data_IF_621573687858
#
_entry.id   IF_621573687858
#
_cell.length_a   1.000
_cell.length_b   1.000
_cell.length_c   1.000
_cell.angle_alpha   90.00
_cell.angle_beta   90.00
_cell.angle_gamma   90.00
#
_symmetry.space_group_name_H-M   'P 1'
#
loop_
_entity.id
_entity.type
_entity.pdbx_description
1 polymer ?
#
# COMPACT_ATOMS: atom_id res chain seq x y z
N UNK A 1 -12.35 2.25 -17.61
CA UNK A 1 -13.14 1.48 -16.23
C UNK A 1 -13.15 2.18 -15.07
N UNK A 2 -14.17 2.17 -14.25
CA UNK A 2 -14.25 2.65 -12.89
C UNK A 2 -13.61 1.74 -11.83
N UNK A 3 -12.61 2.17 -11.23
CA UNK A 3 -11.74 1.41 -9.79
C UNK A 3 -12.16 1.13 -8.93
N UNK A 4 -13.60 1.89 -8.83
CA UNK A 4 -14.21 1.30 -7.13
C UNK A 4 -15.29 -0.10 -7.65
N UNK A 5 -15.07 0.22 -8.24
CA UNK A 5 -16.13 -1.10 -9.06
C UNK A 5 -15.67 -2.83 -8.86
N UNK A 6 -13.57 -2.74 -8.65
CA UNK A 6 -13.51 -3.89 -8.06
C UNK A 6 -13.07 -3.78 -6.88
N UNK A 7 -13.87 -3.03 -5.96
CA UNK A 7 -13.61 -3.17 -4.33
C UNK A 7 -13.74 -4.67 -4.17
N UNK A 8 -12.48 -5.16 -3.08
CA UNK A 8 -12.76 -6.48 -2.69
C UNK A 8 -11.93 -7.38 -3.54
N UNK A 9 -11.90 -7.39 -5.20
CA UNK A 9 -11.12 -7.95 -6.27
C UNK A 9 -10.14 -8.31 -6.85
N UNK A 10 -9.56 -6.92 -6.42
CA UNK A 10 -8.16 -6.90 -6.91
C UNK A 10 -6.86 -7.48 -6.56
N UNK A 11 -5.99 -7.52 -6.80
CA UNK A 11 -5.14 -8.92 -6.48
C UNK A 11 -4.06 -8.00 -5.54
N UNK A 12 -3.07 -8.48 -4.96
CA UNK A 12 -2.18 -8.04 -4.36
C UNK A 12 -1.13 -6.89 -5.51
N UNK A 13 -0.30 -6.23 -4.83
CA UNK A 13 0.60 -5.29 -5.61
C UNK A 13 1.90 -6.87 -5.81
N UNK A 14 2.15 -7.42 -4.89
CA UNK A 14 3.69 -8.21 -4.78
C UNK A 14 3.29 -9.61 -4.13
N UNK A 15 3.54 -10.74 -4.10
CA UNK A 15 3.69 -11.63 -3.20
C UNK A 15 4.77 -11.76 -2.28
N UNK A 16 3.60 -11.86 -1.01
CA UNK A 16 3.92 -11.78 0.36
C UNK A 16 3.27 -11.95 1.79
N UNK A 17 3.87 -11.98 2.77
CA UNK A 17 2.52 -11.99 3.82
C UNK A 17 2.50 -10.88 4.27
N UNK A 18 1.05 -10.38 4.68
CA UNK A 18 0.42 -9.08 5.66
C UNK A 18 0.89 -9.34 6.83
N UNK A 19 1.63 -8.26 7.20
CA UNK A 19 2.74 -8.02 8.42
C UNK A 19 1.50 -7.13 9.25
N UNK A 20 1.39 -6.35 8.82
CA UNK A 20 0.58 -5.18 9.39
C UNK A 20 -0.96 -5.04 8.94
N UNK A 21 -2.06 -4.75 9.56
CA UNK A 21 -3.68 -4.88 8.47
C UNK A 21 -3.74 -3.09 8.14
N UNK A 22 -4.89 -2.34 8.14
CA UNK A 22 -4.91 -1.56 7.99
C UNK A 22 -6.07 -0.52 9.16
N UNK A 23 -6.13 0.31 9.68
CA UNK A 23 -6.91 0.65 10.82
C UNK A 23 -6.06 0.44 11.99
N UNK A 24 -6.70 0.58 13.45
CA UNK A 24 -6.19 0.92 14.24
C UNK A 24 -4.88 0.11 14.89
N UNK A 25 -3.48 0.34 15.14
CA UNK A 25 -2.37 -0.57 15.39
C UNK A 25 -1.85 -0.27 16.77
N UNK A 26 -1.48 -0.78 17.40
CA UNK A 26 -0.93 -0.44 18.56
C UNK A 26 0.81 -0.18 18.54
N UNK A 27 1.29 0.83 18.67
CA UNK A 27 2.64 1.29 18.83
C UNK A 27 2.96 0.24 20.64
N UNK A 28 4.33 -0.34 19.68
CA UNK A 28 4.76 -2.04 21.05
C UNK A 28 5.69 -0.78 21.84
N UNK A 29 5.92 0.22 21.54
CA UNK A 29 7.53 1.03 22.07
C UNK A 29 6.36 1.90 23.30
N UNK A 30 5.77 2.63 22.98
CA UNK A 30 4.39 3.94 23.79
C UNK A 30 3.30 3.63 23.80
N UNK A 31 3.01 1.96 23.54
CA UNK A 31 1.82 1.29 24.00
C UNK A 31 0.68 1.99 23.53
N UNK A 32 0.31 3.38 22.97
CA UNK A 32 -0.28 4.06 22.07
C UNK A 32 -0.89 3.49 20.74
N UNK A 33 -1.93 3.54 20.73
CA UNK A 33 -2.93 3.05 18.99
C UNK A 33 -2.95 4.19 18.60
N UNK A 34 -2.17 3.96 17.31
CA UNK A 34 -2.02 4.44 16.16
C UNK A 34 -2.66 4.38 15.20
N UNK A 35 -3.30 5.06 14.07
CA UNK A 35 -3.75 5.07 12.82
C UNK A 35 -2.95 4.38 12.14
N UNK A 36 -3.18 3.02 11.32
CA UNK A 36 -2.40 3.06 10.28
C UNK A 36 -3.18 2.97 8.91
N UNK A 37 -2.82 3.72 7.80
CA UNK A 37 -3.55 4.45 6.75
C UNK A 37 -3.35 3.45 5.77
N UNK A 38 -2.42 2.11 5.91
CA UNK A 38 -2.04 1.30 4.87
C UNK A 38 -2.13 -0.41 5.24
N UNK A 39 -1.81 -0.89 4.13
CA UNK A 39 -1.04 -2.68 4.83
C UNK A 39 0.15 -2.69 4.38
N UNK A 40 0.69 -3.49 5.33
CA UNK A 40 2.05 -3.92 5.04
C UNK A 40 2.36 -5.11 4.93
N UNK A 41 3.10 -4.66 3.52
CA UNK A 41 3.36 -6.83 3.01
C UNK A 41 4.46 -6.95 3.43
N UNK A 42 5.09 -8.06 4.17
CA UNK A 42 6.60 -8.63 4.44
C UNK A 42 7.11 -9.03 2.90
N UNK A 43 7.70 -8.96 2.30
CA UNK A 43 8.03 -9.39 0.58
C UNK A 43 9.88 -9.43 0.51
N UNK A 44 10.15 -10.68 0.13
CA UNK A 44 12.02 -10.39 -0.07
C UNK A 44 12.01 -9.04 -1.17
N UNK A 45 13.54 -8.76 -1.05
CA UNK A 45 14.26 -7.97 -1.12
C UNK A 45 14.26 -8.05 -3.02
N UNK A 46 13.90 -7.41 -3.53
CA UNK A 46 14.20 -7.37 -4.90
C UNK A 46 12.77 -7.74 -5.71
N UNK A 47 11.61 -8.54 -4.80
CA UNK A 47 10.64 -8.41 -5.08
C UNK A 47 9.81 -7.70 -6.16
N UNK A 48 9.35 -8.12 -7.05
CA UNK A 48 8.46 -7.30 -8.03
C UNK A 48 6.98 -6.76 -7.71
N UNK A 49 7.13 -5.60 -7.76
CA UNK A 49 5.84 -4.78 -7.30
C UNK A 49 4.97 -4.53 -8.68
N UNK A 50 3.58 -4.48 -8.78
CA UNK A 50 2.71 -4.31 -9.73
C UNK A 50 1.72 -3.59 -9.42
N UNK A 51 1.28 -2.73 -10.09
CA UNK A 51 0.12 -2.10 -10.15
C UNK A 51 -1.00 -2.74 -10.53
N UNK A 52 -2.23 -2.57 -9.13
CA UNK A 52 -3.10 -3.60 -9.05
C UNK A 52 -4.12 -2.87 -9.90
N UNK A 53 -4.11 -2.45 -10.37
CA UNK A 53 -5.40 -1.37 -11.64
C UNK A 53 -4.20 -0.57 -12.52
N UNK A 54 -5.22 -0.34 -13.72
CA UNK A 54 -4.84 0.89 -14.81
C UNK A 54 -5.04 2.00 -14.22
N UNK A 55 -3.63 2.60 -14.14
CA UNK A 55 -3.72 4.44 -13.78
C UNK A 55 -2.98 4.77 -14.58
N UNK A 56 -2.61 6.17 -13.74
CA UNK A 56 -1.73 7.08 -14.25
C UNK A 56 -0.51 7.06 -12.49
N UNK A 57 0.97 7.35 -13.29
CA UNK A 57 1.49 7.66 -12.19
C UNK A 57 1.68 9.29 -12.07
N UNK A 58 1.19 9.66 -10.85
CA UNK A 58 0.90 10.95 -10.23
C UNK A 58 2.07 11.37 -9.55
N UNK A 59 2.95 10.47 -8.89
CA UNK A 59 4.17 10.59 -8.37
C UNK A 59 5.29 9.45 -8.33
N UNK A 60 6.57 9.67 -8.19
CA UNK A 60 7.53 8.86 -8.56
C UNK A 60 9.03 9.10 -7.98
N UNK A 61 9.29 9.05 -6.71
CA UNK A 61 10.67 9.42 -5.95
C UNK A 61 10.45 9.37 -3.99
N UNK A 62 11.43 10.06 -3.50
CA UNK A 62 11.42 10.02 -2.38
C UNK A 62 10.36 10.77 -1.47
N UNK A 63 9.86 9.98 -0.68
CA UNK A 63 8.67 10.78 -0.15
C UNK A 63 8.88 10.98 1.64
N UNK A 64 9.11 12.21 2.29
CA UNK A 64 9.75 12.18 3.52
C UNK A 64 8.14 11.39 4.25
N UNK A 65 8.54 10.27 5.48
CA UNK A 65 7.98 9.37 6.13
C UNK A 65 7.35 7.88 5.21
N UNK A 66 7.32 7.86 4.01
CA UNK A 66 7.54 6.70 3.20
C UNK A 66 8.43 5.83 2.84
N UNK A 67 9.03 7.18 2.62
CA UNK A 67 10.60 6.21 1.94
C UNK A 67 10.85 6.42 0.22
N UNK A 68 11.13 5.50 -0.52
CA UNK A 68 10.86 5.69 -2.09
C UNK A 68 9.44 5.06 -2.04
N UNK A 69 8.91 5.84 -3.04
CA UNK A 69 7.54 6.13 -2.85
C UNK A 69 6.83 6.03 -4.62
N UNK A 70 5.59 5.59 -4.94
CA UNK A 70 4.79 5.55 -6.04
C UNK A 70 3.20 5.28 -5.98
N UNK A 71 2.93 6.63 -6.39
CA UNK A 71 1.82 7.03 -6.75
C UNK A 71 0.73 6.62 -7.62
N UNK A 72 -0.05 6.04 -7.61
CA UNK A 72 -0.91 5.75 -9.28
C UNK A 72 -2.62 6.53 -8.97
N UNK A 73 -3.41 7.08 -9.77
CA UNK A 73 -4.08 7.88 -10.06
C UNK A 73 -5.41 6.71 -11.02
N UNK A 74 -6.11 5.92 -10.60
CA UNK A 74 -6.85 4.99 -11.53
C UNK A 74 -7.94 5.53 -12.05
N UNK A 75 -8.01 7.20 -11.71
CA UNK A 75 -9.12 7.78 -12.41
C UNK A 75 -10.71 7.05 -11.38
N UNK A 76 -11.62 8.00 -11.42
CA UNK A 76 -12.94 7.87 -11.11
C UNK A 76 -14.24 8.24 -11.57
#
# INVERSE_FOLDING_TARGET
MDFARFQGLLSWPCAGRVSAGFGPTLNPRFRTVVPHDGIDIDAPYGEDIRAIFDGKVAFAGWLSGYGLTLLLEHGG
#
